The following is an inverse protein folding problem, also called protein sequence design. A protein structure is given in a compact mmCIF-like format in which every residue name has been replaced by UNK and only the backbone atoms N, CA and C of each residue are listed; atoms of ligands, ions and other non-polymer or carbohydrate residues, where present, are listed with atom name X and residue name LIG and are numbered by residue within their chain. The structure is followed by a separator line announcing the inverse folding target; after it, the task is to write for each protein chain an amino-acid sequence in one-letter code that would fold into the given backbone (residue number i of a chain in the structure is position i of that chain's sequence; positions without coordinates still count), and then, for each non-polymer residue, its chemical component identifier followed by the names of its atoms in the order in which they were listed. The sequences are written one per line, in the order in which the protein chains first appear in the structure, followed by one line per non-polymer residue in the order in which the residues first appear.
data_IF_791330503952
#
_entry.id   IF_791330503952
#
_cell.length_a   1.000
_cell.length_b   1.000
_cell.length_c   1.000
_cell.angle_alpha   90.00
_cell.angle_beta   90.00
_cell.angle_gamma   90.00
#
_symmetry.space_group_name_H-M   'P 1'
#
loop_
_entity.id
_entity.type
_entity.pdbx_description
1 polymer ?
#
# COMPACT_ATOMS: atom_id res chain seq x y z
N UNK A 1 -55.58 20.76 -14.42
CA UNK A 1 -54.99 21.59 -13.43
C UNK A 1 -53.82 21.29 -13.58
N UNK A 2 -52.43 21.65 -14.48
CA UNK A 2 -51.59 22.62 -14.79
C UNK A 2 -51.96 23.76 -13.38
N UNK A 3 -50.47 24.39 -13.35
CA UNK A 3 -49.42 24.40 -14.06
C UNK A 3 -48.07 23.48 -13.79
N UNK A 4 -46.75 23.50 -14.48
CA UNK A 4 -45.89 24.08 -15.27
C UNK A 4 -44.94 25.55 -14.48
N UNK A 5 -43.96 25.06 -14.41
CA UNK A 5 -42.55 26.01 -15.13
C UNK A 5 -41.58 24.33 -14.35
N UNK A 6 -40.44 23.98 -15.31
CA UNK A 6 -38.84 24.69 -15.91
C UNK A 6 -38.62 25.69 -15.09
N UNK A 7 -37.07 25.34 -14.78
CA UNK A 7 -36.08 25.50 -14.62
C UNK A 7 -34.21 25.33 -15.19
N UNK A 8 -34.02 26.09 -16.26
CA UNK A 8 -32.51 25.58 -16.74
C UNK A 8 -31.69 26.02 -16.69
N UNK A 9 -30.71 25.84 -16.28
CA UNK A 9 -29.74 26.43 -16.02
C UNK A 9 -27.90 25.95 -16.32
N UNK A 10 -27.73 25.18 -17.36
CA UNK A 10 -25.93 24.69 -17.66
C UNK A 10 -25.49 25.93 -17.83
N UNK A 11 -24.31 26.41 -17.07
CA UNK A 11 -22.71 26.63 -18.27
C UNK A 11 -21.56 27.09 -17.01
N UNK A 12 -20.93 26.17 -17.56
CA UNK A 12 -19.32 26.53 -16.73
C UNK A 12 -18.80 27.40 -17.91
N UNK A 13 -17.93 28.70 -17.52
CA UNK A 13 -17.01 29.31 -18.38
C UNK A 13 -16.38 30.37 -17.31
N UNK A 14 -15.47 30.01 -17.38
CA UNK A 14 -14.33 31.38 -16.60
C UNK A 14 -12.95 31.10 -17.13
N UNK A 15 -12.89 32.60 -17.70
CA UNK A 15 -11.76 32.48 -18.78
C UNK A 15 -10.21 32.41 -17.94
N UNK A 16 -9.51 31.80 -18.69
CA UNK A 16 -8.04 32.18 -18.85
C UNK A 16 -7.34 32.84 -19.49
N UNK A 17 -7.24 34.32 -18.87
CA UNK A 17 -6.39 35.55 -19.54
C UNK A 17 -4.89 35.45 -19.43
N UNK A 18 -3.88 34.56 -20.06
CA UNK A 18 -2.84 35.21 -19.17
C UNK A 18 -2.12 36.31 -19.89
N UNK A 19 -1.51 37.29 -19.02
CA UNK A 19 -0.43 38.41 -19.28
C UNK A 19 1.23 38.20 -19.12
N UNK A 20 2.02 38.07 -19.61
CA UNK A 20 3.56 38.11 -20.07
C UNK A 20 3.76 39.90 -19.27
N UNK A 21 4.81 39.06 -18.64
CA UNK A 21 5.53 41.07 -18.31
C UNK A 21 6.91 40.56 -18.26
N UNK A 22 7.22 40.77 -19.20
CA UNK A 22 8.98 40.48 -18.87
C UNK A 22 9.62 42.35 -19.47
N UNK A 23 9.93 42.76 -18.06
CA UNK A 23 11.09 44.15 -17.75
C UNK A 23 11.60 43.95 -17.19
N UNK A 24 13.28 44.02 -17.73
CA UNK A 24 14.48 43.71 -16.99
C UNK A 24 14.40 45.19 -17.70
N UNK A 25 15.56 46.14 -16.56
CA UNK A 25 16.11 46.78 -16.80
C UNK A 25 17.46 47.41 -16.09
N UNK A 26 18.46 48.05 -16.98
CA UNK A 26 19.76 47.76 -15.88
C UNK A 26 20.16 49.02 -15.48
N UNK A 27 21.28 48.68 -14.35
CA UNK A 27 22.54 49.60 -14.13
C UNK A 27 23.60 48.64 -13.58
N UNK A 28 24.65 48.62 -13.46
CA UNK A 28 26.66 48.53 -13.00
C UNK A 28 25.82 48.64 -11.47
N UNK A 29 26.65 48.67 -10.41
CA UNK A 29 28.10 48.53 -9.82
C UNK A 29 28.56 47.71 -9.96
N UNK A 30 30.08 48.44 -10.26
CA UNK A 30 31.36 47.77 -10.09
C UNK A 30 31.80 47.25 -8.46
N UNK A 31 32.71 46.68 -8.42
CA UNK A 31 33.56 46.22 -7.13
C UNK A 31 33.97 46.96 -6.61
N UNK A 32 33.84 47.22 -5.15
CA UNK A 32 35.20 47.70 -4.44
C UNK A 32 35.65 46.33 -3.67
N UNK A 33 36.98 46.09 -3.68
CA UNK A 33 37.52 45.33 -3.10
C UNK A 33 37.70 45.54 -1.30
N UNK A 34 37.11 44.70 -0.50
CA UNK A 34 37.04 44.85 0.88
C UNK A 34 37.09 43.09 0.85
N UNK A 35 38.33 43.38 2.06
CA UNK A 35 39.12 41.91 2.70
C UNK A 35 37.28 41.35 3.65
N UNK A 36 36.70 39.75 3.47
CA UNK A 36 36.28 39.52 4.44
C UNK A 36 36.15 37.96 3.86
N UNK A 37 36.95 37.03 4.68
CA UNK A 37 36.96 35.75 4.26
C UNK A 37 35.22 34.90 4.78
N UNK A 38 34.60 35.37 4.11
CA UNK A 38 33.04 34.92 4.35
C UNK A 38 33.09 33.22 4.19
N UNK A 39 33.91 32.29 5.09
CA UNK A 39 33.65 31.21 5.42
C UNK A 39 31.69 30.66 5.39
N UNK A 40 31.40 30.25 4.85
CA UNK A 40 29.85 29.54 4.48
C UNK A 40 29.63 28.37 6.13
N UNK A 41 29.46 29.06 7.32
CA UNK A 41 29.36 29.01 8.11
C UNK A 41 27.96 28.04 8.32
N UNK A 42 28.19 26.52 8.41
CA UNK A 42 26.87 25.79 8.52
C UNK A 42 26.41 26.10 9.84
N UNK A 43 25.51 26.45 10.27
CA UNK A 43 24.38 26.83 11.69
C UNK A 43 24.97 25.42 12.29
N UNK A 44 24.72 25.73 13.61
CA UNK A 44 24.87 24.00 14.25
C UNK A 44 23.90 23.85 15.23
N UNK A 45 23.31 22.38 14.85
CA UNK A 45 22.44 21.81 15.07
C UNK A 45 22.31 21.70 16.48
N UNK A 46 23.48 22.19 17.45
CA UNK A 46 22.92 22.80 18.92
C UNK A 46 24.33 23.13 19.09
N UNK A 47 24.93 24.08 19.92
CA UNK A 47 26.33 24.09 20.33
C UNK A 47 26.00 24.04 21.92
N UNK A 48 27.85 24.02 22.54
CA UNK A 48 27.65 24.73 24.24
C UNK A 48 29.30 25.14 24.48
N UNK A 49 29.56 25.99 25.46
CA UNK A 49 30.58 26.35 25.42
C UNK A 49 30.99 26.30 26.83
N UNK A 50 32.38 26.60 27.35
CA UNK A 50 32.66 26.82 28.82
C UNK A 50 34.44 27.76 28.53
N UNK A 51 34.81 28.15 29.46
CA UNK A 51 36.08 29.19 29.48
C UNK A 51 36.81 28.33 29.86
N UNK A 52 38.12 27.59 29.38
CA UNK A 52 39.63 26.92 29.86
C UNK A 52 40.51 27.92 29.78
N UNK A 53 41.72 27.93 30.92
CA UNK A 53 42.67 28.35 30.29
C UNK A 53 42.68 29.98 30.39
N UNK A 54 41.47 31.04 30.33
CA UNK A 54 41.26 32.21 29.86
C UNK A 54 40.19 32.10 28.22
N UNK A 55 40.32 30.97 27.40
CA UNK A 55 40.14 30.88 26.08
C UNK A 55 38.52 30.29 25.88
N UNK A 56 37.60 31.10 25.35
CA UNK A 56 36.01 30.45 25.01
C UNK A 56 36.41 29.27 24.47
N UNK A 57 35.99 27.69 24.75
CA UNK A 57 36.16 26.56 23.78
C UNK A 57 34.60 26.52 23.43
N UNK A 58 33.93 26.22 22.51
CA UNK A 58 32.63 25.82 21.63
C UNK A 58 32.25 24.22 21.06
N UNK A 59 31.87 23.38 21.60
CA UNK A 59 31.75 22.48 20.91
C UNK A 59 30.24 22.83 19.85
N UNK A 60 30.43 22.45 18.69
CA UNK A 60 29.52 22.12 17.87
C UNK A 60 29.26 20.95 17.49
N UNK A 61 27.58 20.82 17.09
CA UNK A 61 27.38 19.81 16.70
C UNK A 61 26.98 19.97 14.84
N UNK A 62 27.64 20.52 14.01
CA UNK A 62 27.28 21.04 12.43
C UNK A 62 25.82 20.48 11.70
N UNK A 63 26.16 18.42 12.02
CA UNK A 63 25.01 18.45 11.39
C UNK A 63 24.79 16.69 11.54
N UNK A 64 23.68 15.89 11.14
CA UNK A 64 23.50 15.30 11.10
C UNK A 64 22.80 14.31 9.53
N UNK A 65 23.66 13.52 8.96
CA UNK A 65 22.97 13.18 7.30
C UNK A 65 21.44 12.84 7.64
N UNK A 66 20.91 12.37 8.24
CA UNK A 66 19.24 12.04 8.13
C UNK A 66 18.70 12.09 9.71
N UNK A 67 17.38 12.70 9.38
CA UNK A 67 16.80 12.64 10.31
C UNK A 67 16.05 10.88 10.84
N UNK A 68 15.65 10.11 9.88
CA UNK A 68 14.99 9.17 9.76
C UNK A 68 15.98 7.97 9.06
N UNK A 69 15.73 7.14 9.61
CA UNK A 69 16.68 5.75 9.05
C UNK A 69 15.98 4.50 9.33
N UNK A 70 16.72 3.25 8.59
CA UNK A 70 16.59 1.91 9.03
C UNK A 70 17.90 1.01 9.57
N UNK A 71 17.92 0.34 9.77
CA UNK A 71 19.29 -0.46 10.82
C UNK A 71 20.22 -0.66 10.06
N UNK A 72 20.14 -0.55 8.38
CA UNK A 72 21.03 -0.64 8.18
C UNK A 72 21.79 0.20 7.27
N UNK A 73 21.05 1.43 7.55
CA UNK A 73 21.34 2.81 6.99
C UNK A 73 22.87 3.10 7.68
N UNK A 74 24.04 3.96 7.57
CA UNK A 74 24.66 4.77 8.18
C UNK A 74 24.07 6.31 8.87
N UNK A 75 24.22 6.37 9.88
CA UNK A 75 23.63 7.89 10.50
C UNK A 75 25.20 8.43 10.70
N UNK A 76 26.40 9.37 9.44
CA UNK A 76 27.06 9.73 9.98
C UNK A 76 26.07 11.29 10.62
N UNK A 77 27.16 11.94 11.82
CA UNK A 77 27.24 12.79 12.43
C UNK A 77 28.27 13.55 12.02
N UNK A 78 28.55 15.15 12.52
CA UNK A 78 29.58 15.79 12.09
C UNK A 78 29.56 17.16 13.25
N UNK A 79 31.13 17.30 13.77
CA UNK A 79 30.99 18.45 14.51
C UNK A 79 32.41 18.98 14.60
N UNK A 80 32.63 20.14 15.70
CA UNK A 80 34.16 20.61 16.01
C UNK A 80 33.80 21.52 17.24
N UNK A 81 34.99 22.07 17.15
CA UNK A 81 35.64 23.26 18.58
C UNK A 81 35.58 24.06 18.10
N UNK A 82 35.04 25.18 17.74
CA UNK A 82 35.51 26.45 18.07
C UNK A 82 36.70 26.81 18.12
N UNK A 83 37.56 27.58 17.22
CA UNK A 83 38.82 28.29 17.97
C UNK A 83 39.66 27.19 18.18
N UNK A 84 39.44 25.97 18.71
CA UNK A 84 40.05 24.97 18.97
C UNK A 84 40.14 23.63 18.12
N UNK A 85 40.60 23.40 16.78
CA UNK A 85 40.35 22.36 15.92
C UNK A 85 41.37 21.77 16.06
N UNK A 86 42.34 21.82 16.87
CA UNK A 86 43.13 20.03 17.42
C UNK A 86 42.66 19.79 18.49
N UNK A 87 41.01 20.36 19.27
CA UNK A 87 40.53 19.13 19.68
C UNK A 87 39.44 18.62 18.93
N UNK A 88 39.26 18.59 18.05
CA UNK A 88 38.09 18.16 17.13
C UNK A 88 38.15 15.99 17.12
N UNK A 89 39.65 16.14 16.95
CA UNK A 89 39.87 14.16 17.18
C UNK A 89 39.59 13.97 18.44
N UNK A 90 38.94 14.62 19.72
CA UNK A 90 38.72 14.59 20.96
C UNK A 90 37.64 14.45 21.20
N UNK A 91 36.52 14.84 20.21
CA UNK A 91 34.69 14.44 20.12
C UNK A 91 34.40 12.95 20.37
N UNK A 92 33.97 12.99 21.71
CA UNK A 92 33.07 11.91 21.91
C UNK A 92 31.82 11.49 21.46
N UNK A 93 31.19 10.52 20.54
CA UNK A 93 29.98 10.86 19.88
C UNK A 93 29.07 9.76 20.40
N UNK A 94 27.91 9.84 20.89
CA UNK A 94 27.28 8.56 21.26
C UNK A 94 25.64 8.70 21.04
N UNK A 95 25.19 7.42 20.14
CA UNK A 95 24.01 7.12 19.79
C UNK A 95 23.24 6.57 20.96
N UNK A 96 22.10 7.59 22.09
CA UNK A 96 21.74 7.00 23.35
C UNK A 96 20.07 6.54 22.85
N UNK A 97 19.91 4.63 22.67
CA UNK A 97 18.61 4.36 22.81
C UNK A 97 17.51 4.80 23.65
N UNK A 98 16.21 5.34 22.80
CA UNK A 98 14.94 5.83 23.37
C UNK A 98 14.42 4.68 23.23
N UNK A 99 13.85 4.17 24.17
CA UNK A 99 12.31 3.22 24.63
C UNK A 99 12.99 2.05 24.64
N UNK A 100 12.31 0.82 24.97
CA UNK A 100 12.93 -0.12 25.11
C UNK A 100 12.99 -1.53 23.68
N UNK A 101 12.32 -0.58 22.68
CA UNK A 101 12.12 -1.16 21.48
C UNK A 101 13.32 -0.51 20.47
N UNK A 102 14.57 -0.11 20.81
CA UNK A 102 15.74 0.29 20.40
C UNK A 102 16.78 -0.39 20.92
N UNK A 103 17.75 -0.75 20.49
CA UNK A 103 18.96 -1.46 20.86
C UNK A 103 20.53 -0.24 20.26
N UNK A 104 20.96 -0.12 21.38
CA UNK A 104 22.41 0.51 21.43
C UNK A 104 22.77 0.38 20.12
N UNK A 105 23.58 1.68 19.61
CA UNK A 105 23.78 1.67 18.18
C UNK A 105 25.63 0.88 18.22
N UNK A 106 25.42 0.93 16.77
CA UNK A 106 27.03 -0.25 16.77
C UNK A 106 28.00 1.23 15.76
N UNK A 107 29.26 1.29 16.14
CA UNK A 107 29.70 1.55 17.52
C UNK A 107 28.85 2.48 18.45
N UNK A 108 28.79 1.76 19.99
CA UNK A 108 27.87 2.51 20.53
C UNK A 108 28.77 3.35 20.95
N UNK A 109 29.83 3.77 20.87
CA UNK A 109 30.36 4.92 20.79
C UNK A 109 31.74 5.25 19.72
N UNK A 110 32.34 6.71 19.78
CA UNK A 110 33.30 7.13 18.81
C UNK A 110 34.06 8.29 18.82
N UNK A 111 35.01 8.55 18.57
CA UNK A 111 35.83 9.57 19.11
C UNK A 111 36.57 10.28 17.28
N UNK A 112 36.42 11.67 17.40
CA UNK A 112 36.79 12.10 16.22
C UNK A 112 35.40 13.30 15.43
N UNK A 113 36.15 13.61 14.44
CA UNK A 113 35.18 15.12 13.92
C UNK A 113 34.39 14.71 13.39
N UNK A 114 34.20 13.93 12.99
CA UNK A 114 33.31 12.75 12.32
C UNK A 114 32.95 11.26 12.86
N UNK A 115 31.60 10.76 13.10
CA UNK A 115 31.47 9.89 13.42
C UNK A 115 30.03 8.65 12.40
N UNK A 116 30.17 7.72 12.31
CA UNK A 116 29.30 7.26 11.93
C UNK A 116 28.24 5.92 12.75
N UNK A 117 27.13 5.66 12.42
CA UNK A 117 26.67 4.62 13.38
C UNK A 117 25.88 4.26 12.33
N UNK A 118 25.53 2.77 13.10
CA UNK A 118 24.29 1.98 12.94
C UNK A 118 23.35 1.97 13.94
N UNK A 119 22.08 1.76 13.36
CA UNK A 119 21.12 1.56 14.18
C UNK A 119 20.79 0.15 14.30
N UNK A 120 20.07 -0.36 15.57
CA UNK A 120 19.54 -1.93 16.15
C UNK A 120 18.06 -1.55 16.26
N UNK A 121 17.46 -2.70 16.12
CA UNK A 121 15.69 -3.15 16.51
C UNK A 121 15.78 -3.89 17.70
N UNK A 122 15.17 -3.97 18.68
CA UNK A 122 14.35 -4.95 19.50
C UNK A 122 13.04 -5.12 19.65
N UNK A 123 12.71 -5.02 18.08
CA UNK A 123 11.03 -4.93 17.64
C UNK A 123 10.70 -6.20 17.66
N UNK A 124 10.10 -7.13 18.64
CA UNK A 124 9.09 -8.72 18.31
C UNK A 124 8.81 -8.68 17.59
N UNK A 125 9.10 -9.80 16.52
CA UNK A 125 7.96 -10.37 15.60
C UNK A 125 6.43 -10.90 15.93
N UNK A 126 6.39 -10.73 17.03
CA UNK A 126 4.69 -11.07 17.23
C UNK A 126 3.80 -10.71 16.64
N UNK A 127 2.76 -10.98 16.11
CA UNK A 127 1.57 -10.88 15.35
C UNK A 127 1.02 -9.36 16.29
N UNK A 128 0.76 -8.70 15.69
CA UNK A 128 0.19 -7.67 16.86
C UNK A 128 -0.70 -6.73 15.54
N UNK A 129 -2.29 -5.99 15.98
CA UNK A 129 -2.91 -5.01 15.63
C UNK A 129 -3.05 -3.61 15.49
N UNK A 130 -1.58 -3.25 16.13
CA UNK A 130 -1.30 -2.19 16.45
C UNK A 130 -0.35 -1.47 15.73
N UNK A 131 0.26 -0.29 15.18
CA UNK A 131 1.46 -0.40 14.57
C UNK A 131 2.64 -0.41 15.65
N UNK A 132 4.22 -0.80 15.28
CA UNK A 132 5.23 -0.68 16.26
C UNK A 132 5.42 0.64 16.52
N UNK A 133 6.13 0.47 17.70
CA UNK A 133 7.19 2.28 17.89
C UNK A 133 8.13 2.50 17.48
N UNK A 134 8.38 4.06 16.55
CA UNK A 134 9.84 3.94 15.83
C UNK A 134 10.60 3.38 17.00
N UNK A 135 11.99 3.31 15.93
CA UNK A 135 13.40 3.77 16.80
C UNK A 135 13.63 4.63 16.96
N UNK A 136 14.43 5.19 17.97
CA UNK A 136 14.55 6.74 18.07
C UNK A 136 15.71 6.51 19.06
N UNK A 137 16.85 8.11 18.99
CA UNK A 137 18.03 8.16 19.51
C UNK A 137 18.44 9.60 19.81
N UNK A 138 18.84 9.59 21.20
CA UNK A 138 19.44 10.98 21.53
C UNK A 138 20.88 10.95 20.95
N UNK A 139 21.38 11.76 20.56
CA UNK A 139 22.53 12.39 19.99
C UNK A 139 23.22 13.25 20.86
N UNK A 140 24.15 12.43 21.27
CA UNK A 140 25.36 13.15 22.76
C UNK A 140 26.74 13.41 21.91
N UNK A 141 27.18 15.16 22.33
CA UNK A 141 28.51 15.32 21.45
C UNK A 141 29.08 15.21 22.78
N UNK A 142 29.99 15.07 23.75
CA UNK A 142 31.24 15.57 24.64
C UNK A 142 32.42 15.35 24.48
N UNK A 143 32.85 16.73 24.57
CA UNK A 143 34.36 17.02 24.66
C UNK A 143 35.33 16.71 25.88
N UNK A 144 35.82 15.69 26.32
CA UNK A 144 36.61 15.77 27.85
C UNK A 144 37.83 16.51 27.81
N UNK A 145 37.37 17.38 28.89
CA UNK A 145 38.32 18.29 29.34
C UNK A 145 39.87 18.10 30.31
N UNK A 146 40.74 19.16 30.30
CA UNK A 146 41.07 18.98 31.79
C UNK A 146 40.71 19.10 32.92
N UNK A 147 41.46 18.79 33.83
CA UNK A 147 40.83 18.66 35.47
C UNK A 147 39.62 17.47 35.72
N UNK A 148 38.99 16.77 34.65
CA UNK A 148 38.07 15.78 34.74
C UNK A 148 36.89 16.31 33.88
N UNK A 149 36.47 17.80 34.22
CA UNK A 149 35.35 18.12 33.02
C UNK A 149 34.89 17.80 31.81
N UNK A 150 33.87 18.35 31.49
CA UNK A 150 33.16 17.46 30.17
C UNK A 150 32.07 18.21 29.88
N UNK A 151 32.68 19.15 28.30
CA UNK A 151 31.50 19.95 27.83
C UNK A 151 30.74 19.31 27.12
N UNK A 152 29.42 19.00 27.15
CA UNK A 152 28.31 18.35 26.31
C UNK A 152 27.16 18.88 25.77
N UNK A 153 27.48 18.68 24.39
CA UNK A 153 26.01 19.20 23.51
C UNK A 153 24.94 18.15 23.59
N UNK A 154 23.72 18.43 23.63
CA UNK A 154 22.38 17.66 23.27
C UNK A 154 22.16 18.25 22.66
N UNK A 155 20.99 17.88 21.34
CA UNK A 155 20.09 18.22 20.58
C UNK A 155 18.72 18.26 21.44
N UNK A 156 17.62 19.11 21.12
CA UNK A 156 16.88 19.62 21.35
C UNK A 156 15.77 18.55 21.07
N UNK A 157 14.65 18.09 21.76
CA UNK A 157 13.84 17.21 21.18
C UNK A 157 12.81 17.12 19.94
N UNK A 158 13.55 18.31 19.19
CA UNK A 158 13.11 18.44 17.93
C UNK A 158 14.13 17.48 16.97
N UNK A 159 14.97 17.67 17.67
CA UNK A 159 15.91 17.14 16.64
C UNK A 159 16.27 15.62 16.80
N UNK A 160 15.24 14.97 17.56
CA UNK A 160 15.72 13.53 17.82
C UNK A 160 15.93 12.89 16.30
N UNK A 161 16.79 11.59 16.16
CA UNK A 161 16.69 10.61 15.30
C UNK A 161 15.69 9.68 15.44
N UNK A 162 14.42 9.90 14.58
CA UNK A 162 13.55 9.35 14.91
C UNK A 162 12.82 8.35 13.53
N UNK A 163 12.54 7.07 13.31
CA UNK A 163 11.74 6.67 12.69
C UNK A 163 10.11 7.99 12.18
N UNK A 164 9.96 7.76 11.14
CA UNK A 164 9.10 8.13 10.70
C UNK A 164 8.07 7.10 10.01
N UNK A 165 6.52 7.28 9.75
CA UNK A 165 5.52 5.90 9.23
C UNK A 165 5.99 5.05 8.11
N UNK A 166 6.61 5.66 7.44
CA UNK A 166 7.12 4.69 6.22
C UNK A 166 8.42 4.32 6.61
N UNK A 167 9.56 4.83 7.20
CA UNK A 167 10.73 3.79 7.76
C UNK A 167 10.13 3.04 8.92
N UNK A 168 9.18 3.40 9.65
CA UNK A 168 8.77 1.99 10.41
C UNK A 168 7.98 1.06 9.60
N UNK A 169 7.07 1.05 8.65
CA UNK A 169 6.94 0.05 8.36
C UNK A 169 7.92 -0.37 7.32
N UNK A 170 8.64 -0.39 6.77
CA UNK A 170 10.07 -0.74 6.04
C UNK A 170 10.80 -1.06 6.81
N UNK A 171 10.79 -0.63 8.36
CA UNK A 171 11.59 -1.35 9.39
C UNK A 171 11.16 -2.77 9.44
N UNK A 172 9.74 -3.11 9.49
CA UNK A 172 9.01 -4.39 10.08
C UNK A 172 9.48 -5.11 8.96
N UNK A 173 9.17 -5.05 7.67
CA UNK A 173 9.56 -5.91 6.63
C UNK A 173 11.24 -6.50 6.85
N UNK A 174 12.38 -5.23 7.52
CA UNK A 174 13.68 -5.88 8.07
C UNK A 174 13.50 -6.86 8.46
N UNK A 175 13.10 -6.68 10.40
CA UNK A 175 13.03 -7.21 11.46
C UNK A 175 12.21 -9.14 11.51
N UNK A 176 11.30 -8.64 10.54
CA UNK A 176 10.95 -10.09 9.78
C UNK A 176 11.36 -10.78 8.98
N UNK A 177 12.54 -10.25 8.48
CA UNK A 177 13.07 -11.36 7.51
C UNK A 177 12.56 -11.31 5.68
N UNK A 178 11.68 -10.52 5.67
CA UNK A 178 10.79 -10.29 4.47
C UNK A 178 11.55 -10.41 3.49
N UNK A 179 11.63 -10.84 1.75
CA UNK A 179 12.26 -10.95 1.17
C UNK A 179 12.14 -9.62 0.12
N UNK A 180 11.14 -9.53 0.23
CA UNK A 180 10.53 -7.73 -0.41
C UNK A 180 11.17 -7.02 1.41
N UNK A 181 11.61 -6.08 1.11
CA UNK A 181 11.70 -4.71 1.45
C UNK A 181 11.98 -3.80 0.82
N UNK A 182 10.60 -2.71 0.93
CA UNK A 182 10.28 -1.85 0.23
C UNK A 182 11.13 -0.73 0.55
N UNK A 183 11.10 0.21 -0.76
CA UNK A 183 11.67 1.60 -0.70
C UNK A 183 10.62 2.51 -0.25
N UNK A 184 10.82 3.97 -0.25
CA UNK A 184 9.48 4.89 0.36
C UNK A 184 8.82 5.18 -1.14
N UNK A 185 9.61 5.00 -2.60
CA UNK A 185 9.04 4.71 -3.87
C UNK A 185 7.76 3.52 -4.07
N UNK A 186 8.23 2.29 -3.69
CA UNK A 186 7.00 1.71 -3.16
C UNK A 186 5.97 1.89 -2.08
N UNK A 187 6.01 2.13 -1.60
CA UNK A 187 5.18 3.00 -0.24
C UNK A 187 3.94 3.89 -0.91
N UNK A 188 3.11 4.02 -0.55
CA UNK A 188 1.63 5.22 -0.69
C UNK A 188 0.80 4.91 -0.05
N UNK A 189 0.07 6.06 0.07
CA UNK A 189 -1.43 6.22 1.05
C UNK A 189 -2.25 5.55 -0.35
N UNK A 190 -2.94 4.26 0.26
CA UNK A 190 -4.16 3.64 -0.97
C UNK A 190 -5.02 4.55 -1.78
N UNK A 191 -5.19 4.21 -2.33
CA UNK A 191 -5.87 5.57 -3.63
C UNK A 191 -7.42 4.68 -2.75
N UNK A 192 -7.34 3.26 -2.69
CA UNK A 192 -9.01 3.02 -2.23
C UNK A 192 -8.88 2.78 -0.97
N UNK A 193 -10.08 3.23 0.41
CA UNK A 193 -9.07 3.09 1.84
C UNK A 193 -9.36 1.18 2.23
N UNK A 194 -10.33 0.62 1.51
CA UNK A 194 -10.23 -1.20 1.70
C UNK A 194 -8.83 -1.65 1.15
N UNK A 195 -8.26 -1.13 0.37
CA UNK A 195 -6.88 -1.66 0.05
C UNK A 195 -5.66 -1.47 1.16
N UNK A 196 -6.19 -0.82 2.46
CA UNK A 196 -5.56 -1.19 3.92
C UNK A 196 -6.14 -1.49 5.10
N UNK A 197 -5.85 -2.86 5.18
CA UNK A 197 -6.19 -3.73 6.38
C UNK A 197 -4.94 -3.52 7.29
N UNK A 198 -4.32 -3.53 6.98
CA UNK A 198 -2.67 -2.98 7.85
C UNK A 198 -2.76 -1.97 9.58
N UNK A 199 -1.73 -2.02 9.58
CA UNK A 199 -1.64 -1.35 11.17
C UNK A 199 -1.20 0.28 10.87
N UNK A 200 -0.92 0.88 9.53
CA UNK A 200 -0.43 1.68 9.16
C UNK A 200 -1.18 2.71 7.89
N UNK A 201 -1.11 4.09 8.17
CA UNK A 201 -1.47 4.55 7.06
C UNK A 201 -1.46 4.07 5.52
N UNK A 202 -0.18 3.66 5.35
CA UNK A 202 0.51 3.63 4.14
C UNK A 202 0.38 1.77 3.66
N UNK A 203 0.37 2.00 2.95
CA UNK A 203 0.68 0.62 1.88
C UNK A 203 1.88 0.70 1.56
N UNK A 204 2.29 -0.84 1.26
CA UNK A 204 3.59 -1.46 0.46
C UNK A 204 3.00 -1.99 -0.77
N UNK A 205 3.47 -1.72 -2.05
CA UNK A 205 2.89 -2.72 -3.10
C UNK A 205 4.39 -3.31 -3.67
N UNK A 206 4.68 -4.14 -4.16
CA UNK A 206 5.99 -4.44 -5.08
C UNK A 206 6.01 -3.90 -6.11
N UNK A 207 4.43 -4.07 -6.67
CA UNK A 207 4.70 -3.12 -8.27
C UNK A 207 3.47 -1.99 -7.79
N UNK A 208 4.11 -0.67 -7.94
CA UNK A 208 2.78 0.34 -7.59
C UNK A 208 1.83 0.49 -7.97
N UNK A 209 0.83 0.49 -7.28
CA UNK A 209 -0.73 0.19 -8.46
C UNK A 209 -1.25 -0.99 -8.61
N UNK A 210 -0.43 -2.03 -7.73
CA UNK A 210 -0.79 -3.57 -8.37
C UNK A 210 -2.48 -3.36 -7.86
N UNK A 211 -2.38 -3.70 -6.81
CA UNK A 211 -3.84 -3.46 -6.62
C UNK A 211 -5.14 -3.06 -7.12
N UNK A 212 -4.99 -1.78 -7.13
CA UNK A 212 -5.77 -1.30 -8.27
C UNK A 212 -5.68 -1.80 -10.00
N UNK A 213 -5.00 -1.91 -10.71
CA UNK A 213 -4.80 -2.83 -11.34
C UNK A 213 -5.02 -4.24 -11.56
N UNK A 214 -5.63 -4.83 -10.29
CA UNK A 214 -5.97 -6.36 -10.02
C UNK A 214 -7.44 -6.20 -9.94
N UNK A 215 -7.72 -4.97 -9.02
CA UNK A 215 -9.53 -4.57 -9.30
C UNK A 215 -10.06 -4.53 -10.55
N UNK A 216 -9.82 -3.26 -10.63
CA UNK A 216 -9.88 -3.41 -12.54
C UNK A 216 -9.93 -4.45 -13.32
N UNK A 217 -9.08 -5.20 -13.67
CA UNK A 217 -8.87 -5.95 -13.95
C UNK A 217 -9.99 -7.52 -13.76
N UNK A 218 -9.91 -7.76 -12.47
CA UNK A 218 -11.39 -8.78 -11.95
C UNK A 218 -12.67 -8.05 -12.04
N UNK A 219 -12.39 -6.74 -12.04
CA UNK A 219 -14.56 -5.83 -12.32
C UNK A 219 -14.64 -6.04 -13.43
N UNK A 220 -13.43 -5.61 -14.35
CA UNK A 220 -13.76 -5.79 -16.29
C UNK A 220 -13.94 -7.12 -16.26
N UNK A 221 -12.89 -7.84 -15.87
CA UNK A 221 -13.58 -9.47 -16.27
C UNK A 221 -15.29 -10.24 -15.62
N UNK A 222 -15.59 -9.82 -14.48
CA UNK A 222 -16.83 -9.59 -14.30
C UNK A 222 -18.36 -9.01 -14.52
N UNK A 223 -17.79 -7.69 -15.10
CA UNK A 223 -18.42 -7.55 -15.93
C UNK A 223 -18.54 -8.05 -17.12
N UNK A 224 -17.55 -9.13 -17.41
CA UNK A 224 -17.57 -9.57 -18.68
C UNK A 224 -18.04 -10.82 -18.52
N UNK A 225 -18.57 -11.17 -17.62
CA UNK A 225 -19.00 -12.24 -17.46
C UNK A 225 -20.70 -12.39 -17.00
N UNK A 226 -21.08 -10.94 -16.54
CA UNK A 226 -22.72 -10.44 -16.15
C UNK A 226 -23.40 -10.19 -17.58
N UNK A 227 -22.42 -9.63 -18.49
CA UNK A 227 -23.52 -8.87 -19.83
C UNK A 227 -23.35 -10.50 -20.93
N UNK A 228 -22.83 -11.50 -20.59
CA UNK A 228 -22.74 -12.70 -21.63
C UNK A 228 -23.20 -13.67 -21.29
N UNK A 229 -23.76 -14.42 -21.69
CA UNK A 229 -24.12 -16.37 -21.20
C UNK A 229 -23.62 -17.62 -22.11
N UNK A 230 -22.05 -18.15 -21.62
CA UNK A 230 -21.54 -19.29 -21.70
C UNK A 230 -20.58 -19.77 -20.57
N UNK A 231 -20.92 -20.99 -20.43
CA UNK A 231 -20.19 -21.77 -19.85
C UNK A 231 -18.58 -21.50 -19.17
N UNK A 232 -18.19 -21.16 -18.53
CA UNK A 232 -16.28 -20.95 -18.90
C UNK A 232 -15.67 -21.82 -17.60
N UNK A 233 -16.10 -22.26 -16.41
CA UNK A 233 -15.52 -23.71 -16.06
C UNK A 233 -16.76 -24.57 -16.42
N UNK A 234 -16.18 -25.77 -16.71
CA UNK A 234 -16.89 -27.22 -17.06
C UNK A 234 -17.75 -27.84 -16.06
N UNK A 235 -18.79 -28.34 -15.90
CA UNK A 235 -19.60 -29.20 -14.92
C UNK A 235 -18.55 -30.56 -14.34
N UNK A 236 -18.44 -30.86 -12.94
CA UNK A 236 -17.67 -31.26 -12.52
C UNK A 236 -16.19 -31.15 -12.46
N UNK A 237 -15.73 -29.87 -12.74
CA UNK A 237 -14.56 -29.48 -12.40
C UNK A 237 -14.64 -29.66 -11.35
N UNK A 238 -12.84 -29.18 -9.79
CA UNK A 238 -13.08 -29.22 -8.80
C UNK A 238 -13.69 -27.84 -7.92
N UNK A 239 -15.37 -27.73 -7.43
CA UNK A 239 -15.72 -27.16 -6.82
C UNK A 239 -17.14 -26.56 -7.14
N UNK A 240 -17.82 -27.02 -8.25
CA UNK A 240 -18.77 -26.86 -8.65
C UNK A 240 -19.85 -28.14 -9.06
N UNK A 241 -21.49 -28.01 -7.79
CA UNK A 241 -21.86 -28.94 -7.94
C UNK A 241 -22.79 -28.61 -9.41
N UNK A 242 -23.35 -29.70 -9.86
CA UNK A 242 -24.11 -29.35 -11.01
C UNK A 242 -24.82 -28.48 -11.95
N UNK A 243 -25.50 -27.62 -10.65
CA UNK A 243 -25.90 -26.81 -11.03
C UNK A 243 -25.49 -25.60 -10.86
N UNK A 244 -24.41 -25.43 -10.52
CA UNK A 244 -23.76 -24.23 -10.70
C UNK A 244 -22.90 -23.92 -11.67
N UNK A 245 -23.75 -22.74 -12.41
CA UNK A 245 -23.25 -22.25 -13.80
C UNK A 245 -22.67 -20.89 -13.61
N UNK A 246 -21.72 -20.59 -14.68
CA UNK A 246 -21.28 -19.30 -14.58
C UNK A 246 -20.57 -19.10 -16.27
N UNK A 247 -20.99 -18.01 -16.40
CA UNK A 247 -21.24 -17.29 -18.20
C UNK A 247 -20.85 -16.42 -18.86
N UNK A 248 -20.38 -16.38 -19.74
CA UNK A 248 -19.02 -15.54 -20.74
C UNK A 248 -19.84 -15.70 -22.09
N UNK A 249 -19.11 -15.39 -23.11
CA UNK A 249 -19.68 -15.82 -24.81
C UNK A 249 -18.33 -16.65 -25.67
N UNK A 250 -19.53 -17.75 -26.65
CA UNK A 250 -18.47 -18.98 -27.57
C UNK A 250 -19.69 -20.14 -27.87
N UNK A 251 -18.86 -20.39 -29.13
CA UNK A 251 -19.80 -21.37 -29.83
C UNK A 251 -20.16 -22.91 -28.94
N UNK A 252 -21.72 -23.25 -28.84
CA UNK A 252 -22.45 -24.59 -28.85
C UNK A 252 -21.69 -25.25 -27.54
N UNK A 253 -21.93 -24.74 -26.71
CA UNK A 253 -21.47 -25.47 -25.54
C UNK A 253 -22.76 -26.64 -24.79
N UNK A 254 -22.57 -27.94 -24.74
CA UNK A 254 -23.95 -28.69 -24.19
C UNK A 254 -24.13 -28.63 -22.80
N UNK A 255 -24.20 -27.79 -21.87
CA UNK A 255 -24.78 -27.44 -20.97
C UNK A 255 -24.91 -25.83 -20.84
N UNK A 256 -26.14 -25.90 -19.56
CA UNK A 256 -26.32 -24.69 -18.76
C UNK A 256 -27.67 -25.48 -18.16
N UNK A 257 -27.49 -24.60 -16.68
CA UNK A 257 -27.88 -25.24 -15.78
C UNK A 257 -27.52 -24.82 -14.58
N UNK A 258 -28.73 -24.27 -13.11
CA UNK A 258 -29.54 -24.61 -13.32
C UNK A 258 -30.55 -22.82 -13.30
N UNK A 259 -32.02 -23.07 -14.12
CA UNK A 259 -32.99 -22.45 -13.75
C UNK A 259 -32.91 -20.97 -13.93
N UNK A 260 -33.32 -20.22 -15.01
CA UNK A 260 -34.74 -19.27 -15.01
C UNK A 260 -34.20 -17.75 -14.56
N UNK A 261 -32.93 -17.23 -15.32
CA UNK A 261 -32.66 -16.11 -15.18
C UNK A 261 -33.53 -14.98 -16.68
N UNK A 262 -32.70 -15.98 -17.71
CA UNK A 262 -32.69 -15.63 -18.98
C UNK A 262 -34.07 -16.10 -19.51
N UNK A 263 -34.92 -15.26 -20.18
CA UNK A 263 -35.80 -15.72 -21.23
C UNK A 263 -35.19 -15.62 -22.63
N UNK A 264 -35.79 -16.74 -23.78
CA UNK A 264 -34.89 -17.02 -25.02
C UNK A 264 -35.71 -15.81 -25.77
N UNK A 265 -35.20 -15.15 -26.81
CA UNK A 265 -35.30 -14.24 -27.19
C UNK A 265 -35.22 -14.47 -28.58
N UNK A 266 -35.70 -13.93 -30.06
CA UNK A 266 -35.40 -14.35 -31.50
C UNK A 266 -35.94 -15.21 -31.64
N UNK A 267 -34.97 -16.11 -32.28
CA UNK A 267 -35.31 -17.88 -33.24
C UNK A 267 -34.05 -18.80 -31.66
N UNK A 268 -33.89 -18.15 -30.61
CA UNK A 268 -33.83 -19.29 -29.30
C UNK A 268 -34.40 -19.91 -29.22
N UNK A 269 -34.12 -21.01 -28.70
CA UNK A 269 -35.14 -22.29 -28.01
C UNK A 269 -34.87 -22.73 -26.59
N UNK A 270 -35.77 -23.20 -26.00
CA UNK A 270 -35.36 -23.73 -24.48
C UNK A 270 -35.13 -25.07 -24.67
N UNK A 271 -34.33 -25.69 -24.27
CA UNK A 271 -33.69 -27.29 -24.06
C UNK A 271 -34.52 -27.93 -23.07
N UNK A 272 -34.83 -27.08 -22.30
CA UNK A 272 -35.00 -27.72 -20.72
C UNK A 272 -36.62 -27.35 -20.71
N UNK A 273 -37.47 -27.75 -19.47
CA UNK A 273 -38.83 -27.44 -19.42
C UNK A 273 -39.05 -26.21 -18.92
N UNK A 274 -40.38 -25.22 -18.90
CA UNK A 274 -40.36 -24.15 -18.29
C UNK A 274 -40.80 -24.27 -17.10
N UNK A 275 -40.63 -23.33 -16.24
CA UNK A 275 -41.15 -22.83 -14.70
C UNK A 275 -41.34 -21.26 -14.29
N UNK A 276 -42.55 -21.13 -14.06
CA UNK A 276 -42.82 -19.73 -14.44
C UNK A 276 -42.68 -18.72 -15.35
N UNK A 277 -42.70 -19.42 -16.37
CA UNK A 277 -42.90 -19.19 -17.93
C UNK A 277 -41.28 -18.63 -18.24
N UNK A 278 -40.53 -19.11 -17.39
CA UNK A 278 -38.94 -19.06 -17.87
C UNK A 278 -38.58 -20.53 -18.04
N UNK A 279 -36.98 -20.00 -19.25
CA UNK A 279 -36.14 -21.46 -19.56
C UNK A 279 -35.61 -22.30 -18.10
N UNK A 280 -35.68 -23.47 -17.75
CA UNK A 280 -35.21 -23.92 -16.69
C UNK A 280 -33.70 -24.97 -16.90
N UNK A 281 -33.69 -25.04 -18.58
CA UNK A 281 -32.40 -25.68 -18.87
C UNK A 281 -31.50 -24.64 -20.05
N UNK A 282 -30.78 -25.50 -20.83
CA UNK A 282 -30.34 -24.71 -21.98
C UNK A 282 -30.80 -23.83 -23.13
N UNK A 283 -30.66 -22.95 -23.25
CA UNK A 283 -31.09 -21.89 -24.46
C UNK A 283 -30.27 -22.53 -25.60
N UNK A 284 -30.33 -22.41 -26.42
CA UNK A 284 -29.68 -23.35 -27.76
C UNK A 284 -29.98 -22.08 -28.72
N UNK A 285 -28.88 -21.32 -29.34
CA UNK A 285 -28.99 -20.59 -30.37
C UNK A 285 -30.37 -21.57 -31.83
N UNK A 286 -30.72 -20.09 -32.12
CA UNK A 286 -31.75 -20.38 -33.33
C UNK A 286 -31.03 -21.26 -34.44
N UNK A 287 -31.45 -21.04 -35.92
CA UNK A 287 -31.91 -21.92 -36.55
C UNK A 287 -29.67 -21.07 -37.35
N UNK A 288 -30.08 -19.29 -37.41
CA UNK A 288 -29.08 -18.80 -37.65
C UNK A 288 -27.86 -19.49 -37.25
N UNK A 289 -27.55 -19.53 -36.04
CA UNK A 289 -26.59 -20.06 -35.39
C UNK A 289 -25.65 -18.91 -34.30
N UNK A 290 -26.68 -18.43 -33.74
CA UNK A 290 -26.46 -17.31 -33.28
C UNK A 290 -27.09 -16.50 -32.37
N UNK A 291 -26.88 -16.93 -31.10
CA UNK A 291 -27.77 -16.49 -29.96
C UNK A 291 -28.14 -14.83 -29.85
N UNK A 292 -29.82 -14.38 -30.38
CA UNK A 292 -30.49 -13.46 -30.25
C UNK A 292 -30.55 -13.16 -28.89
N UNK A 293 -30.89 -13.98 -28.01
CA UNK A 293 -31.08 -13.80 -26.19
C UNK A 293 -29.88 -13.37 -25.62
N UNK A 294 -30.68 -12.11 -24.64
CA UNK A 294 -29.29 -11.38 -24.53
C UNK A 294 -29.35 -11.85 -22.79
N UNK A 295 -27.96 -11.93 -22.05
CA UNK A 295 -28.14 -11.61 -20.77
C UNK A 295 -28.67 -10.30 -20.20
N UNK A 296 -29.45 -11.05 -19.25
CA UNK A 296 -29.97 -10.14 -18.28
C UNK A 296 -29.62 -9.08 -17.52
N UNK A 297 -28.54 -9.13 -17.19
CA UNK A 297 -27.54 -8.47 -16.23
C UNK A 297 -26.42 -7.15 -16.92
N UNK A 298 -26.47 -7.36 -18.28
CA UNK A 298 -26.06 -6.44 -19.38
C UNK A 298 -26.08 -5.48 -19.23
N UNK A 299 -27.12 -4.43 -18.10
CA UNK A 299 -26.57 -2.90 -17.92
C UNK A 299 -26.33 -2.88 -16.45
N UNK A 300 -25.94 -4.32 -15.64
CA UNK A 300 -25.70 -4.07 -14.12
C UNK A 300 -24.83 -3.41 -13.58
N UNK A 301 -24.41 -2.22 -13.48
CA UNK A 301 -23.22 -1.76 -13.10
C UNK A 301 -22.77 -2.35 -12.01
N UNK A 302 -21.37 -2.86 -11.85
CA UNK A 302 -20.68 -3.62 -10.75
C UNK A 302 -19.70 -2.98 -10.56
N UNK A 303 -19.59 -2.42 -9.20
CA UNK A 303 -17.90 -2.14 -8.77
C UNK A 303 -17.45 -3.07 -7.42
N UNK A 304 -16.47 -3.31 -7.76
CA UNK A 304 -15.72 -4.38 -6.20
C UNK A 304 -15.47 -3.65 -5.53
N UNK A 305 -15.89 -2.65 -5.32
CA UNK A 305 -14.04 -1.78 -4.35
C UNK A 305 -15.62 -2.29 -2.94
N UNK A 306 -16.71 -1.74 -3.03
CA UNK A 306 -17.85 -2.25 -2.06
C UNK A 306 -17.40 -3.24 -1.78
N UNK A 307 -16.77 -4.54 -2.05
CA UNK A 307 -16.53 -5.79 -1.62
C UNK A 307 -15.13 -6.04 -1.10
N UNK A 308 -14.38 -5.20 -1.14
CA UNK A 308 -12.62 -5.63 -0.86
C UNK A 308 -13.13 -6.13 0.57
N UNK A 309 -13.21 -7.18 1.21
CA UNK A 309 -12.77 -7.93 2.44
C UNK A 309 -11.68 -7.65 3.25
N UNK A 310 -10.40 -8.08 2.17
CA UNK A 310 -9.20 -7.59 2.37
C UNK A 310 -8.31 -7.59 1.26
N UNK A 311 -7.19 -6.57 1.74
CA UNK A 311 -6.11 -6.23 0.41
C UNK A 311 -4.99 -6.10 1.25
N UNK A 312 -3.50 -5.35 1.40
CA UNK A 312 -2.76 -5.06 1.88
C UNK A 312 -3.09 -5.43 3.18
N UNK A 313 -1.93 -5.85 4.06
CA UNK A 313 -1.78 -6.06 5.62
C UNK A 313 0.15 -6.22 5.63
N UNK A 314 0.50 -5.20 6.38
CA UNK A 314 1.92 -5.22 6.96
C UNK A 314 2.28 -6.56 7.69
N UNK A 315 3.85 -7.16 7.51
CA UNK A 315 4.04 -8.73 8.08
C UNK A 315 3.45 -8.29 9.64
N UNK A 316 3.40 -7.85 10.32
CA UNK A 316 2.88 -7.46 11.85
C UNK A 316 1.43 -7.93 11.90
N UNK A 317 0.73 -7.66 10.78
CA UNK A 317 -0.85 -7.60 10.98
C UNK A 317 -1.12 -8.99 10.13
N UNK A 318 -0.28 -9.63 9.25
CA UNK A 318 -0.35 -10.72 8.35
C UNK A 318 -0.19 -12.12 9.79
N UNK A 319 0.61 -11.52 10.18
CA UNK A 319 0.93 -12.80 11.50
C UNK A 319 -0.34 -12.83 13.00
N UNK A 320 -0.89 -11.68 13.07
CA UNK A 320 -2.17 -11.16 13.71
C UNK A 320 -3.27 -11.47 13.03
N UNK A 321 -3.33 -12.23 11.31
CA UNK A 321 -4.31 -12.71 11.02
C UNK A 321 -4.22 -14.01 10.73
N UNK A 322 -3.63 -14.68 11.71
CA UNK A 322 -3.06 -16.06 11.48
C UNK A 322 -1.97 -16.64 10.64
N UNK A 323 -1.51 -15.89 9.28
CA UNK A 323 -1.25 -16.00 8.69
C UNK A 323 0.75 -16.84 9.19
N UNK A 324 0.93 -17.83 8.74
CA UNK A 324 1.61 -18.32 8.93
C UNK A 324 3.15 -17.92 8.15
N UNK A 325 3.02 -17.52 6.47
CA UNK A 325 3.90 -17.19 5.55
C UNK A 325 4.25 -15.47 5.75
N UNK A 326 5.39 -15.37 5.69
CA UNK A 326 5.55 -13.61 6.03
C UNK A 326 5.94 -13.31 4.72
N UNK A 327 6.03 -14.34 3.46
CA UNK A 327 6.21 -13.77 2.12
C UNK A 327 4.44 -13.61 1.59
N UNK A 328 3.77 -13.02 2.34
CA UNK A 328 2.21 -13.48 1.98
C UNK A 328 1.95 -12.48 0.89
N UNK A 329 1.10 -12.86 -0.19
CA UNK A 329 1.22 -11.84 -1.22
C UNK A 329 -0.06 -10.70 -0.50
N UNK A 330 -0.50 -10.71 0.28
CA UNK A 330 -1.07 -9.28 1.04
C UNK A 330 0.19 -8.68 1.48
N UNK A 331 1.51 -9.43 1.98
CA UNK A 331 2.29 -7.99 2.44
C UNK A 331 3.23 -7.49 1.25
N UNK A 332 2.92 -8.27 0.44
CA UNK A 332 3.48 -7.72 -1.22
C UNK A 332 2.48 -6.76 -1.46
N UNK A 333 1.40 -6.29 -1.19
CA UNK A 333 0.66 -5.59 -1.76
C UNK A 333 0.18 -6.76 -3.65
N UNK A 334 -0.06 -7.64 -3.60
CA UNK A 334 -0.23 -8.36 -4.68
C UNK A 334 -1.64 -9.08 -4.48
N UNK A 335 -2.07 -9.38 -3.52
CA UNK A 335 -3.79 -10.05 -3.06
C UNK A 335 -4.81 -9.11 -2.45
N UNK A 336 -6.03 -9.30 -2.66
CA UNK A 336 -7.35 -8.95 -2.46
C UNK A 336 -8.00 -9.91 -2.55
N UNK A 337 -8.83 -9.49 -0.91
CA UNK A 337 -9.94 -10.69 -0.28
C UNK A 337 -11.09 -10.05 -0.70
N UNK A 338 -12.27 -10.82 -1.61
CA UNK A 338 -13.50 -10.20 -1.81
C UNK A 338 -14.34 -11.18 -1.22
N UNK A 339 -15.89 -10.10 -0.88
CA UNK A 339 -16.95 -10.59 -0.43
C UNK A 339 -17.91 -10.61 -1.73
N UNK A 340 -18.05 -11.33 -2.46
CA UNK A 340 -19.14 -11.35 -3.23
C UNK A 340 -20.67 -11.45 -2.77
N UNK A 341 -20.50 -11.88 -1.77
CA UNK A 341 -21.96 -12.14 -0.60
C UNK A 341 -22.53 -10.70 -0.74
N UNK A 342 -22.34 -9.73 -0.60
CA UNK A 342 -22.42 -8.43 -0.81
C UNK A 342 -22.84 -8.06 -1.83
N UNK A 343 -22.65 -8.23 -3.56
CA UNK A 343 -23.42 -7.72 -4.03
C UNK A 343 -24.54 -7.85 -4.14
N UNK A 344 -26.03 -7.03 -4.63
CA UNK A 344 -26.64 -7.44 -4.82
C UNK A 344 -27.52 -6.86 -6.26
N UNK A 345 -26.69 -8.24 -7.10
CA UNK A 345 -27.26 -8.34 -8.52
C UNK A 345 -28.96 -9.10 -8.89
N UNK A 346 -29.66 -8.84 -9.54
CA UNK A 346 -30.89 -9.81 -10.13
C UNK A 346 -31.01 -10.70 -10.74
N UNK A 347 -31.38 -11.81 -10.13
CA UNK A 347 -31.11 -13.43 -11.20
C UNK A 347 -30.18 -14.27 -9.57
N UNK A 348 -28.85 -13.63 -9.67
CA UNK A 348 -28.18 -14.12 -8.74
C UNK A 348 -27.83 -14.12 -7.51
N UNK A 349 -27.79 -15.36 -6.85
CA UNK A 349 -27.15 -15.91 -5.62
C UNK A 349 -26.14 -15.74 -5.15
N UNK A 350 -26.05 -15.31 -4.12
CA UNK A 350 -24.68 -15.53 -3.26
C UNK A 350 -23.51 -16.33 -3.49
N UNK A 351 -24.33 -17.75 -3.85
CA UNK A 351 -23.01 -18.31 -4.04
C UNK A 351 -22.70 -18.36 -5.87
N UNK A 352 -23.71 -18.30 -6.72
CA UNK A 352 -22.86 -18.04 -7.64
C UNK A 352 -22.25 -16.45 -8.17
N UNK A 353 -22.23 -15.91 -7.32
CA UNK A 353 -21.79 -14.67 -7.75
C UNK A 353 -20.20 -15.21 -6.78
N UNK A 354 -20.22 -16.09 -5.54
CA UNK A 354 -19.00 -16.71 -5.38
C UNK A 354 -18.09 -16.95 -6.47
N UNK A 355 -18.96 -18.31 -7.47
CA UNK A 355 -18.27 -18.67 -8.38
C UNK A 355 -17.58 -18.00 -9.65
N UNK A 356 -18.58 -16.49 -9.99
CA UNK A 356 -18.38 -15.50 -10.29
C UNK A 356 -17.20 -14.95 -10.73
N UNK A 357 -16.92 -14.44 -9.54
CA UNK A 357 -15.57 -13.41 -8.89
C UNK A 357 -14.25 -14.66 -8.90
N UNK A 358 -14.67 -15.76 -8.73
CA UNK A 358 -13.19 -16.56 -8.58
C UNK A 358 -12.61 -17.08 -9.84
N UNK A 359 -14.24 -16.99 -11.11
CA UNK A 359 -13.94 -17.75 -12.43
C UNK A 359 -13.02 -16.46 -13.33
N UNK A 360 -13.58 -14.68 -12.23
CA UNK A 360 -13.01 -13.86 -12.99
C UNK A 360 -11.59 -13.64 -12.22
N UNK A 361 -11.45 -14.30 -11.45
CA UNK A 361 -9.97 -14.35 -10.67
C UNK A 361 -9.17 -15.31 -11.57
N UNK A 362 -9.22 -16.48 -11.78
CA UNK A 362 -8.83 -17.08 -11.95
C UNK A 362 -8.58 -16.78 -13.94
N UNK A 363 -9.53 -15.98 -15.07
CA UNK A 363 -8.93 -15.28 -15.99
C UNK A 363 -7.88 -14.56 -15.75
N UNK A 364 -7.94 -13.95 -14.48
CA UNK A 364 -6.79 -12.41 -14.36
C UNK A 364 -5.55 -12.99 -14.06
N UNK A 365 -5.16 -13.72 -13.48
CA UNK A 365 -4.51 -14.60 -12.50
C UNK A 365 -3.91 -16.10 -12.80
N UNK A 366 -4.44 -17.16 -13.34
CA UNK A 366 -4.57 -18.51 -13.42
C UNK A 366 -5.24 -19.37 -11.96
N UNK A 367 -5.96 -20.50 -12.32
CA UNK A 367 -6.57 -21.22 -11.46
C UNK A 367 -6.13 -21.74 -9.95
N UNK A 368 -4.71 -21.23 -9.98
CA UNK A 368 -3.73 -21.47 -8.59
C UNK A 368 -3.97 -20.28 -7.72
N UNK A 369 -4.45 -19.17 -8.26
CA UNK A 369 -4.14 -17.78 -7.57
C UNK A 369 -5.17 -17.09 -7.83
N UNK A 370 -6.82 -17.53 -7.61
CA UNK A 370 -7.60 -17.10 -7.43
C UNK A 370 -8.23 -18.69 -6.69
N UNK A 371 -8.84 -18.25 -5.74
CA UNK A 371 -10.07 -19.46 -5.13
C UNK A 371 -10.67 -18.96 -3.96
N UNK A 372 -11.94 -19.54 -4.01
CA UNK A 372 -12.38 -19.63 -2.44
C UNK A 372 -12.24 -20.34 -1.27
N UNK A 373 -12.12 -19.43 -0.02
CA UNK A 373 -11.60 -20.25 0.82
C UNK A 373 -12.89 -19.82 2.33
N UNK A 374 -12.55 -20.32 3.41
CA UNK A 374 -12.86 -19.47 4.48
C UNK A 374 -11.76 -19.27 5.51
N UNK A 375 -11.06 -18.04 5.46
CA UNK A 375 -10.35 -17.45 6.19
C UNK A 375 -9.08 -18.42 5.58
N UNK A 376 -7.44 -17.99 5.89
CA UNK A 376 -6.55 -17.91 5.91
C UNK A 376 -5.53 -19.62 5.46
N UNK A 377 -6.52 -20.36 5.87
CA UNK A 377 -6.04 -21.96 5.73
C UNK A 377 -6.70 -22.98 4.77
N UNK A 378 -8.50 -22.23 4.70
CA UNK A 378 -9.27 -23.31 4.46
C UNK A 378 -10.16 -22.99 3.11
N UNK A 379 -9.45 -23.70 1.76
CA UNK A 379 -9.66 -23.46 0.14
C UNK A 379 -10.93 -24.41 0.53
N UNK A 380 -12.13 -23.99 -0.31
CA UNK A 380 -13.48 -24.31 -0.69
C UNK A 380 -13.62 -24.40 -1.94
N UNK A 381 -14.95 -25.51 -2.24
CA UNK A 381 -15.82 -24.87 -3.39
C UNK A 381 -16.49 -23.61 -3.30
N UNK A 382 -16.21 -22.71 -4.64
CA UNK A 382 -17.07 -21.38 -5.18
C UNK A 382 -19.13 -21.97 -4.08
N UNK A 383 -19.27 -22.58 -4.74
CA UNK A 383 -20.61 -22.19 -4.13
C UNK A 383 -20.54 -23.20 -2.87
N UNK A 384 -19.36 -22.89 -1.85
CA UNK A 384 -19.99 -23.79 -0.35
C UNK A 384 -20.31 -22.31 0.42
N UNK A 385 -21.66 -22.95 1.11
CA UNK A 385 -22.10 -21.89 1.93
C UNK A 385 -21.24 -21.97 3.27
N UNK A 386 -20.17 -22.36 3.54
CA UNK A 386 -18.84 -22.00 4.16
C UNK A 386 -18.50 -21.02 4.23
N UNK A 387 -17.75 -20.71 2.78
CA UNK A 387 -17.19 -19.69 2.24
C UNK A 387 -17.36 -18.64 2.64
N UNK A 388 -16.34 -17.32 3.13
CA UNK A 388 -16.03 -16.41 4.11
C UNK A 388 -15.60 -15.25 2.68
N UNK A 389 -14.18 -15.36 1.55
CA UNK A 389 -14.50 -15.02 0.68
C UNK A 389 -13.84 -15.39 -0.46
N UNK A 390 -13.57 -15.08 -1.84
CA UNK A 390 -12.96 -15.09 -2.85
C UNK A 390 -11.19 -14.11 -2.63
N UNK A 391 -10.26 -15.10 -2.86
CA UNK A 391 -9.49 -14.80 -2.54
C UNK A 391 -8.56 -14.52 -4.26
N UNK A 392 -7.93 -13.21 -4.59
CA UNK A 392 -7.59 -13.50 -6.21
C UNK A 392 -6.02 -12.70 -5.59
N UNK A 393 -5.08 -13.23 -6.24
CA UNK A 393 -3.47 -12.85 -5.98
C UNK A 393 -2.79 -12.95 -7.06
N UNK A 394 -1.59 -11.95 -7.27
CA UNK A 394 -0.50 -12.35 -8.10
C UNK A 394 0.81 -13.10 -7.70
#
# INVERSE_FOLDING_TARGET
MSTRRIGTGRAWLVWITGLGLLMGCPSRCGPSPGEGVGGSGELPLGEASTVQDGEELVLEVLGVSRTSFLTRDPITVRGRVRDAPELDERIQWTLRPIGPQTADADPTSHEGSEAVFHAFSRVGTEGSRRPNPPLEYELVASLPLREGETLRVRLPSSTLLRQDEEDVLRQEYIDYGSRFQPTREQLSLPARTSFNTGNYGFIAEEEKGGLERLLEQVEKRVLALLNNDVQEKSVGVRGLAADTVVVSPGDAIPTVGALGDTDPQGDDVCAGPQVGGRCAGPILAGPNGISETPANNRTTPVALEGIISGAFRNPQRNRASGSANINSPHSLGRALDLDPRLLSIPGKTSAQLMCLVEAAGDAVVGEKNAFTERGSTTFLACDSPAADHVHVRR
#
